data_IF_051003472043
#
_entry.id   IF_051003472043
#
_cell.length_a   1.000
_cell.length_b   1.000
_cell.length_c   1.000
_cell.angle_alpha   90.00
_cell.angle_beta   90.00
_cell.angle_gamma   90.00
#
_symmetry.space_group_name_H-M   'P 1'
#
loop_
_entity.id
_entity.type
_entity.pdbx_description
1 polymer ?
#
# COMPACT_ATOMS: atom_id res chain seq x y z
N UNK A 1 -11.49 10.50 -10.41
CA UNK A 1 -11.17 10.43 -11.60
C UNK A 1 -10.44 9.20 -11.47
N UNK A 2 -11.04 8.10 -11.96
CA UNK A 2 -9.81 6.85 -12.65
C UNK A 2 -8.83 7.28 -13.79
N UNK A 3 -7.39 7.19 -14.02
CA UNK A 3 -7.00 6.97 -15.12
C UNK A 3 -6.78 5.84 -15.65
N UNK A 4 -6.74 5.61 -16.72
CA UNK A 4 -6.43 4.22 -17.87
C UNK A 4 -4.87 4.45 -17.80
N UNK A 5 -4.23 3.09 -17.29
CA UNK A 5 -3.69 2.74 -17.58
C UNK A 5 -2.91 1.06 -18.72
N UNK A 6 -1.87 1.23 -19.37
CA UNK A 6 -1.78 0.02 -19.46
C UNK A 6 -0.78 -1.12 -19.49
N UNK A 7 -1.31 -1.43 -19.06
CA UNK A 7 -0.14 -2.73 -18.19
C UNK A 7 0.60 -3.96 -18.69
N UNK A 8 1.63 -4.39 -18.86
CA UNK A 8 1.95 -5.63 -19.66
C UNK A 8 1.93 -7.11 -18.65
N UNK A 9 1.09 -7.70 -18.50
CA UNK A 9 1.26 -9.01 -18.19
C UNK A 9 1.62 -9.90 -18.54
N UNK A 10 2.06 -11.19 -17.97
CA UNK A 10 2.60 -12.03 -18.23
C UNK A 10 1.56 -13.43 -18.40
N UNK A 11 1.52 -14.09 -19.46
CA UNK A 11 0.45 -14.43 -19.62
C UNK A 11 -0.30 -16.04 -18.47
N UNK A 12 0.44 -15.94 -18.20
CA UNK A 12 0.34 -17.29 -16.82
C UNK A 12 -0.35 -16.55 -15.40
N UNK A 13 -0.04 -15.15 -15.59
CA UNK A 13 -0.08 -14.20 -14.46
C UNK A 13 -1.63 -13.78 -15.24
N UNK A 14 -1.80 -13.40 -16.40
CA UNK A 14 -3.24 -12.83 -16.86
C UNK A 14 -4.46 -13.70 -16.20
N UNK A 15 -3.67 -15.29 -16.73
CA UNK A 15 -4.82 -16.49 -16.81
C UNK A 15 -5.44 -16.74 -15.39
N UNK A 16 -3.98 -16.37 -14.61
CA UNK A 16 -4.61 -16.93 -12.61
C UNK A 16 -5.43 -15.64 -12.58
N UNK A 17 -5.25 -14.62 -12.79
CA UNK A 17 -5.87 -13.29 -12.41
C UNK A 17 -7.62 -13.35 -13.76
N UNK A 18 -7.77 -13.91 -14.44
CA UNK A 18 -8.78 -13.76 -15.33
C UNK A 18 -9.84 -14.99 -14.58
N UNK A 19 -9.07 -16.08 -14.31
CA UNK A 19 -10.01 -17.50 -13.69
C UNK A 19 -10.55 -16.80 -11.72
N UNK A 20 -9.32 -16.19 -11.28
CA UNK A 20 -9.73 -15.36 -9.85
C UNK A 20 -10.93 -14.41 -10.28
N UNK A 21 -10.73 -13.65 -10.76
CA UNK A 21 -12.01 -11.85 -11.08
C UNK A 21 -13.23 -12.54 -11.69
N UNK A 22 -13.26 -13.52 -12.71
CA UNK A 22 -13.99 -13.67 -13.82
C UNK A 22 -14.21 -12.67 -14.85
N UNK A 23 -14.52 -12.71 -16.07
CA UNK A 23 -14.43 -11.55 -17.21
C UNK A 23 -14.47 -10.38 -17.22
N UNK A 24 -14.93 -9.79 -15.88
CA UNK A 24 -15.62 -8.27 -15.81
C UNK A 24 -14.74 -7.77 -14.78
N UNK A 25 -14.09 -8.59 -14.11
CA UNK A 25 -13.80 -7.65 -12.68
C UNK A 25 -12.28 -7.90 -12.84
N UNK A 26 -11.38 -8.02 -13.70
CA UNK A 26 -10.22 -8.29 -13.50
C UNK A 26 -9.10 -6.86 -12.86
N UNK A 27 -9.62 -5.89 -13.51
CA UNK A 27 -8.95 -4.54 -12.80
C UNK A 27 -9.45 -4.30 -11.52
N UNK A 28 -10.51 -4.24 -11.36
CA UNK A 28 -10.89 -4.44 -9.66
C UNK A 28 -9.80 -5.11 -8.76
N UNK A 29 -9.67 -6.70 -9.21
CA UNK A 29 -8.64 -7.30 -8.68
C UNK A 29 -7.40 -7.34 -8.78
N UNK A 30 -6.83 -6.44 -9.88
CA UNK A 30 -5.62 -5.67 -10.08
C UNK A 30 -5.06 -4.72 -8.96
N UNK A 31 -6.18 -3.96 -8.65
CA UNK A 31 -5.77 -2.52 -7.94
C UNK A 31 -6.26 -3.10 -6.65
N UNK A 32 -6.86 -4.03 -6.05
CA UNK A 32 -6.86 -4.39 -4.93
C UNK A 32 -5.65 -5.07 -4.07
N UNK A 33 -4.80 -5.86 -5.61
CA UNK A 33 -3.61 -6.38 -5.08
C UNK A 33 -2.78 -5.32 -5.02
N UNK A 34 -2.53 -4.13 -5.81
CA UNK A 34 -1.54 -3.37 -5.58
C UNK A 34 -1.35 -2.65 -4.52
N UNK A 35 -2.97 -2.24 -3.52
CA UNK A 35 -3.07 -1.63 -2.68
C UNK A 35 -2.69 -2.19 -1.38
N UNK A 36 -2.90 -3.66 -1.19
CA UNK A 36 -2.68 -4.87 -0.48
C UNK A 36 -1.18 -4.66 -0.19
N UNK A 37 -0.44 -4.17 -1.62
CA UNK A 37 0.84 -4.73 -1.81
C UNK A 37 1.89 -3.66 -1.33
N UNK A 38 1.53 -2.42 -1.54
CA UNK A 38 1.57 -0.79 -1.26
C UNK A 38 1.71 -0.58 -0.11
N UNK A 39 0.31 -0.79 0.82
CA UNK A 39 -0.30 -0.66 2.12
C UNK A 39 0.52 -1.41 3.00
N UNK A 40 1.00 -2.82 2.57
CA UNK A 40 1.90 -3.51 3.16
C UNK A 40 3.15 -2.97 3.69
N UNK A 41 3.85 -2.05 2.63
CA UNK A 41 5.33 -1.67 2.48
C UNK A 41 5.31 -0.23 3.67
N UNK A 42 3.66 0.10 3.21
CA UNK A 42 3.71 1.61 4.72
C UNK A 42 3.36 1.49 5.87
N UNK A 43 4.30 0.00 6.15
CA UNK A 43 4.51 0.56 7.91
C UNK A 43 4.89 1.58 8.79
N UNK A 44 3.77 2.23 8.94
CA UNK A 44 4.54 3.92 9.13
C UNK A 44 4.99 3.80 10.85
N UNK A 45 4.93 2.60 10.67
CA UNK A 45 5.67 1.83 12.31
C UNK A 45 7.33 1.77 12.14
N UNK A 46 7.75 2.11 10.40
CA UNK A 46 9.43 1.65 10.48
C UNK A 46 10.12 3.24 9.97
N UNK A 47 9.62 4.02 10.06
CA UNK A 47 9.86 4.96 9.76
C UNK A 47 10.16 6.44 10.53
N UNK A 48 9.30 6.31 11.91
CA UNK A 48 9.91 7.00 13.04
C UNK A 48 10.77 6.93 13.40
N UNK A 49 12.15 7.55 13.50
CA UNK A 49 13.66 7.65 14.04
C UNK A 49 12.85 7.51 15.67
N UNK A 50 14.28 6.65 16.21
CA UNK A 50 13.19 6.64 18.02
C UNK A 50 13.82 7.94 18.15
N UNK A 51 12.33 8.46 18.96
CA UNK A 51 11.81 9.63 19.74
C UNK A 51 13.17 9.61 20.45
N UNK A 52 13.96 10.77 20.82
CA UNK A 52 15.48 10.59 22.03
C UNK A 52 14.09 11.04 22.82
N UNK A 53 14.31 10.67 24.08
CA UNK A 53 13.74 11.17 24.87
C UNK A 53 14.26 12.61 25.53
N UNK A 54 15.21 13.13 25.06
CA UNK A 54 15.92 14.27 25.25
C UNK A 54 15.24 15.07 24.93
N UNK A 55 14.49 15.36 23.49
CA UNK A 55 13.45 16.09 23.24
C UNK A 55 12.27 16.17 23.22
N UNK A 56 12.07 15.29 24.82
CA UNK A 56 10.75 15.57 25.01
C UNK A 56 10.29 16.70 26.19
N UNK A 57 9.95 17.77 25.45
CA UNK A 57 10.13 18.79 26.83
C UNK A 57 9.40 18.58 27.74
N UNK A 58 9.73 18.63 29.16
CA UNK A 58 8.67 18.50 30.21
C UNK A 58 8.19 19.76 30.32
N UNK A 59 6.22 19.09 30.90
CA UNK A 59 5.53 20.12 30.76
C UNK A 59 5.35 20.73 32.08
N UNK A 60 6.11 20.59 33.16
CA UNK A 60 6.29 20.89 34.24
C UNK A 60 7.61 22.27 34.40
N UNK A 61 8.29 22.61 33.56
CA UNK A 61 8.78 24.19 33.23
C UNK A 61 7.91 24.94 33.10
N UNK A 62 7.11 25.11 33.20
CA UNK A 62 5.63 25.93 32.81
C UNK A 62 5.39 26.67 33.63
N UNK A 63 6.06 26.39 34.80
CA UNK A 63 5.27 27.33 36.32
C UNK A 63 6.51 27.97 36.59
#
# INVERSE_FOLDING_TARGET
>A
MARKTTILLREDVYQALKEKAGGRNVSNLINKILIEYFSKKESMFGTMKAADISDLRDHRERT
#
